data_IF_126328729178
#
_entry.id   IF_126328729178
#
_cell.length_a   1.000
_cell.length_b   1.000
_cell.length_c   1.000
_cell.angle_alpha   90.00
_cell.angle_beta   90.00
_cell.angle_gamma   90.00
#
_symmetry.space_group_name_H-M   'P 1'
#
loop_
_entity.id
_entity.type
_entity.pdbx_description
1 polymer ?
#
# COMPACT_ATOMS: atom_id res chain seq x y z
N UNK A 1 -15.39 38.28 -22.87
CA UNK A 1 -16.00 37.96 -21.56
C UNK A 1 -14.87 37.04 -21.28
N UNK A 2 -14.08 37.14 -19.93
CA UNK A 2 -13.60 36.06 -19.92
C UNK A 2 -14.33 35.28 -18.57
N UNK A 3 -15.01 34.18 -18.60
CA UNK A 3 -15.51 33.27 -17.70
C UNK A 3 -14.67 32.90 -16.56
N UNK A 4 -14.14 33.73 -15.62
CA UNK A 4 -13.80 33.30 -14.24
C UNK A 4 -14.59 32.20 -13.71
N UNK A 5 -13.77 31.20 -13.57
CA UNK A 5 -14.62 29.77 -12.84
C UNK A 5 -14.03 30.62 -11.55
N UNK A 6 -15.11 30.47 -10.45
CA UNK A 6 -15.08 30.64 -9.07
C UNK A 6 -14.74 29.24 -8.34
N UNK A 7 -13.23 29.33 -8.65
CA UNK A 7 -12.41 27.88 -7.64
C UNK A 7 -12.96 28.31 -6.14
N UNK A 8 -13.92 27.99 -5.29
CA UNK A 8 -14.40 27.71 -4.48
C UNK A 8 -13.33 27.53 -3.26
N UNK A 9 -13.07 28.71 -2.44
CA UNK A 9 -12.35 28.78 -1.35
C UNK A 9 -12.18 27.47 -0.35
N UNK A 10 -13.07 26.72 -0.35
CA UNK A 10 -13.02 25.18 0.32
C UNK A 10 -12.45 24.17 -0.40
N UNK A 11 -12.39 24.44 -2.07
CA UNK A 11 -11.39 23.53 -2.79
C UNK A 11 -9.45 23.89 -2.81
N UNK A 12 -9.31 25.56 -2.32
CA UNK A 12 -7.74 25.58 -2.20
C UNK A 12 -7.33 25.69 -0.72
N UNK A 13 -8.56 25.25 0.50
CA UNK A 13 -8.54 24.82 1.85
C UNK A 13 -8.28 23.56 2.27
N UNK A 14 -8.70 23.01 1.40
CA UNK A 14 -8.72 21.47 1.50
C UNK A 14 -7.26 20.99 1.98
N UNK A 15 -6.91 20.66 3.04
CA UNK A 15 -5.61 19.44 2.96
C UNK A 15 -5.41 19.12 1.90
N UNK A 16 -4.38 19.33 1.37
CA UNK A 16 -3.97 17.85 0.26
C UNK A 16 -3.32 16.71 1.04
N UNK A 17 -4.12 15.83 0.93
CA UNK A 17 -2.89 14.83 2.02
C UNK A 17 -2.34 13.98 0.86
N UNK A 18 -0.94 14.08 1.37
CA UNK A 18 -0.06 13.29 0.56
C UNK A 18 -0.07 11.84 0.15
N UNK A 19 -0.48 11.58 -0.34
CA UNK A 19 -0.37 9.70 -0.52
C UNK A 19 0.44 8.97 -0.37
N UNK A 20 1.77 9.55 -0.39
CA UNK A 20 3.28 9.10 -0.39
C UNK A 20 3.05 9.27 1.36
N UNK A 21 3.01 10.22 2.29
CA UNK A 21 2.94 10.30 3.44
C UNK A 21 1.82 9.51 4.02
N UNK A 22 0.58 9.23 3.51
CA UNK A 22 -0.18 8.23 4.45
C UNK A 22 -0.03 6.74 4.01
N UNK A 23 0.84 6.16 2.62
CA UNK A 23 1.11 4.95 2.41
C UNK A 23 2.57 4.37 3.65
N UNK A 24 3.42 5.36 3.90
CA UNK A 24 4.58 5.38 4.92
C UNK A 24 3.50 5.65 6.51
N UNK A 25 2.65 5.92 6.63
CA UNK A 25 1.92 5.94 8.07
C UNK A 25 1.62 4.52 8.01
N UNK A 26 0.48 4.36 7.20
CA UNK A 26 0.07 3.05 7.06
C UNK A 26 0.71 1.64 7.33
N UNK A 27 2.11 1.81 6.74
CA UNK A 27 3.15 0.68 6.73
C UNK A 27 3.75 0.86 8.07
N UNK A 28 4.04 2.02 8.70
CA UNK A 28 4.73 1.99 10.16
C UNK A 28 3.81 1.65 10.96
N UNK A 29 2.41 2.09 11.04
CA UNK A 29 1.35 1.77 12.11
C UNK A 29 0.60 0.29 12.17
N UNK A 30 0.76 -0.57 10.77
CA UNK A 30 1.06 -1.69 10.80
C UNK A 30 2.49 -3.00 11.56
N UNK A 31 3.32 -2.04 11.54
CA UNK A 31 4.32 -2.67 11.91
C UNK A 31 4.41 -1.89 13.44
N UNK A 32 3.66 -0.99 13.52
CA UNK A 32 3.43 -0.57 15.02
C UNK A 32 2.50 -1.42 15.80
N UNK A 33 1.79 -1.73 15.49
CA UNK A 33 0.25 -2.46 15.63
C UNK A 33 0.60 -4.11 16.05
N UNK A 34 2.05 -4.57 15.59
CA UNK A 34 2.48 -5.78 15.92
C UNK A 34 3.27 -5.64 17.08
N UNK A 35 3.60 -4.57 18.03
CA UNK A 35 3.90 -4.67 18.96
C UNK A 35 3.47 -5.41 20.08
N UNK A 36 3.54 -6.69 20.58
CA UNK A 36 3.63 -7.38 21.33
C UNK A 36 3.94 -7.02 22.75
N UNK A 37 3.35 -6.23 23.59
CA UNK A 37 4.03 -5.86 24.74
C UNK A 37 4.11 -7.28 25.78
N UNK A 38 5.17 -7.54 26.02
CA UNK A 38 5.59 -8.72 26.76
C UNK A 38 6.18 -8.70 27.93
N UNK A 39 5.51 -9.29 29.17
CA UNK A 39 5.78 -9.21 30.57
C UNK A 39 7.27 -10.11 30.52
N UNK A 40 7.35 -10.96 29.81
CA UNK A 40 8.71 -11.75 29.90
C UNK A 40 10.01 -11.40 29.71
N UNK A 41 10.22 -9.85 29.77
CA UNK A 41 11.38 -8.88 29.37
C UNK A 41 10.91 -7.75 29.77
N UNK A 42 10.97 -6.93 31.31
CA UNK A 42 10.40 -5.85 31.60
C UNK A 42 11.52 -4.66 30.84
N UNK A 43 10.98 -3.80 30.31
CA UNK A 43 11.75 -2.80 30.03
C UNK A 43 12.72 -2.05 30.98
N UNK A 44 14.07 -2.41 31.25
CA UNK A 44 15.15 -2.18 32.02
C UNK A 44 15.52 -0.55 32.11
N UNK A 45 14.69 -0.22 31.45
CA UNK A 45 15.12 2.03 31.21
C UNK A 45 14.51 2.34 32.22
N UNK A 46 13.01 1.65 33.06
CA UNK A 46 12.42 1.81 34.20
C UNK A 46 12.45 1.53 35.33
N UNK A 47 13.22 -0.06 35.53
CA UNK A 47 13.34 -0.75 36.70
C UNK A 47 13.80 0.15 37.67
N UNK A 48 14.76 1.10 37.19
CA UNK A 48 15.89 1.40 38.29
C UNK A 48 14.40 2.84 39.43
N UNK A 49 13.62 3.33 38.67
CA UNK A 49 12.66 3.77 38.77
C UNK A 49 11.10 3.41 39.77
N UNK A 50 11.41 2.03 39.76
CA UNK A 50 10.53 0.79 40.57
C UNK A 50 9.04 1.01 39.16
N UNK A 51 9.07 1.19 38.24
CA UNK A 51 8.25 1.23 37.54
C UNK A 51 8.38 0.14 36.19
N UNK A 52 7.48 -0.93 36.82
CA UNK A 52 7.90 -1.75 35.67
C UNK A 52 6.89 -1.88 34.51
N UNK A 53 7.71 -1.73 33.37
CA UNK A 53 6.79 -1.81 32.24
C UNK A 53 6.97 -3.04 31.15
N UNK A 54 6.21 -3.29 30.60
CA UNK A 54 6.34 -4.11 29.10
C UNK A 54 7.25 -3.36 28.35
N UNK A 55 8.37 -4.41 27.71
CA UNK A 55 9.10 -4.31 26.51
C UNK A 55 8.21 -4.55 25.36
N UNK A 56 8.27 -3.20 24.27
CA UNK A 56 7.63 -3.64 23.43
C UNK A 56 8.66 -4.46 22.46
N UNK A 57 8.25 -5.38 21.63
CA UNK A 57 8.71 -6.34 20.62
C UNK A 57 8.53 -5.50 19.01
N UNK A 58 9.35 -4.50 18.82
CA UNK A 58 9.33 -4.00 17.03
C UNK A 58 9.34 -5.36 16.44
N UNK A 59 8.44 -5.78 15.74
CA UNK A 59 8.40 -6.90 14.31
C UNK A 59 8.40 -5.81 13.26
N UNK A 60 9.92 -6.30 12.12
CA UNK A 60 9.74 -5.62 10.82
C UNK A 60 8.76 -6.47 10.25
N UNK A 61 8.05 -6.02 8.88
CA UNK A 61 7.26 -5.69 7.93
C UNK A 61 8.33 -7.38 7.32
N UNK A 62 7.14 -8.44 7.74
CA UNK A 62 8.06 -9.37 7.26
C UNK A 62 7.83 -9.49 5.57
N UNK A 63 6.26 -9.82 5.40
CA UNK A 63 6.15 -9.72 3.34
C UNK A 63 5.33 -8.34 3.34
N UNK A 64 5.48 -7.67 2.69
CA UNK A 64 4.57 -6.26 1.88
C UNK A 64 4.02 -6.78 0.73
N UNK A 65 3.46 -6.92 0.20
CA UNK A 65 2.32 -7.42 -0.68
C UNK A 65 1.98 -6.28 -1.71
N UNK A 66 2.31 -5.70 -2.55
CA UNK A 66 1.87 -4.47 -3.69
C UNK A 66 1.32 -5.21 -4.74
N UNK A 67 -0.56 -4.82 -4.82
CA UNK A 67 -0.89 -5.49 -5.74
C UNK A 67 -1.27 -4.24 -6.95
N UNK A 68 -0.59 -4.27 -8.02
CA UNK A 68 -0.53 -3.09 -8.92
C UNK A 68 -1.73 -3.49 -10.28
N UNK A 69 -2.65 -2.85 -10.55
CA UNK A 69 -4.09 -2.68 -11.30
C UNK A 69 -2.76 -2.41 -12.74
N UNK A 70 -2.89 -3.77 -13.82
CA UNK A 70 -2.28 -3.30 -14.78
C UNK A 70 -3.53 -3.23 -15.95
N UNK A 71 -4.73 -3.28 -15.67
CA UNK A 71 -6.07 -2.67 -17.06
C UNK A 71 -5.60 -1.50 -17.70
N UNK A 72 -6.51 -1.32 -18.82
CA UNK A 72 -6.18 -0.60 -19.20
C UNK A 72 -6.48 0.55 -19.36
N UNK A 73 -7.14 1.04 -18.58
CA UNK A 73 -7.41 2.39 -17.86
C UNK A 73 -5.95 2.66 -16.63
N UNK A 74 -5.05 2.33 -16.58
CA UNK A 74 -3.56 2.55 -15.98
C UNK A 74 -2.69 2.41 -17.05
N UNK A 75 -1.92 3.71 -16.79
CA UNK A 75 -1.04 3.82 -17.61
C UNK A 75 0.03 3.58 -17.71
N UNK A 76 1.02 3.19 -18.17
CA UNK A 76 2.57 2.56 -17.84
C UNK A 76 3.33 3.71 -16.87
N UNK A 77 2.89 5.01 -16.67
CA UNK A 77 4.05 6.16 -16.27
C UNK A 77 3.37 6.00 -14.84
N UNK A 78 2.05 5.87 -14.40
CA UNK A 78 1.33 5.65 -13.34
C UNK A 78 1.87 4.47 -12.63
N UNK A 79 2.19 3.27 -13.09
CA UNK A 79 2.86 2.28 -12.52
C UNK A 79 4.26 2.51 -11.89
N UNK A 80 5.12 3.14 -13.34
CA UNK A 80 6.42 3.84 -12.89
C UNK A 80 6.42 4.71 -11.67
N UNK A 81 5.14 5.65 -11.28
CA UNK A 81 5.14 6.63 -10.24
C UNK A 81 5.10 5.74 -8.74
N UNK A 82 4.36 5.01 -9.34
CA UNK A 82 3.94 3.94 -7.90
C UNK A 82 5.31 3.50 -7.43
N UNK A 83 5.72 2.51 -8.30
CA UNK A 83 6.95 1.64 -7.73
C UNK A 83 8.12 2.38 -7.38
N UNK A 84 8.19 3.65 -7.96
CA UNK A 84 9.38 4.52 -7.71
C UNK A 84 8.99 5.26 -6.30
N UNK A 85 7.64 5.63 -5.84
CA UNK A 85 7.38 5.71 -4.19
C UNK A 85 7.61 4.48 -3.43
N UNK A 86 7.01 3.04 -3.63
CA UNK A 86 6.95 1.93 -3.30
C UNK A 86 8.86 2.08 -2.87
N UNK A 87 9.53 2.21 -3.87
CA UNK A 87 11.27 1.90 -3.49
C UNK A 87 11.42 2.71 -2.73
N UNK A 88 11.03 4.24 -2.24
CA UNK A 88 11.30 4.57 -1.50
C UNK A 88 10.70 4.32 0.18
N UNK A 89 9.67 4.21 -0.26
CA UNK A 89 8.89 3.37 1.19
C UNK A 89 9.77 2.46 1.84
N UNK A 90 10.39 1.39 0.68
CA UNK A 90 11.16 0.34 1.10
C UNK A 90 12.44 0.71 1.52
N UNK A 91 13.03 1.70 1.22
CA UNK A 91 14.41 2.37 1.96
C UNK A 91 14.41 3.07 3.43
N UNK A 92 13.06 3.29 3.31
CA UNK A 92 12.82 3.79 4.93
C UNK A 92 12.77 2.41 6.15
N UNK A 93 11.61 2.22 5.74
CA UNK A 93 10.71 0.82 6.33
C UNK A 93 11.64 -0.74 6.51
N UNK A 94 12.58 -0.66 5.28
CA UNK A 94 13.83 -2.08 5.31
C UNK A 94 12.74 -2.85 5.64
N UNK A 95 11.50 -3.53 4.85
CA UNK A 95 10.84 -4.93 4.90
C UNK A 95 11.83 -5.72 4.84
N UNK A 96 11.23 -7.22 4.91
CA UNK A 96 12.26 -8.55 5.06
C UNK A 96 11.90 -9.41 3.27
N UNK A 97 10.56 -8.59 2.92
CA UNK A 97 10.27 -8.91 1.50
C UNK A 97 9.13 -8.42 0.74
N UNK A 98 9.32 -7.91 -0.84
CA UNK A 98 8.46 -7.28 -1.37
C UNK A 98 8.08 -8.21 -2.41
N UNK A 99 6.74 -8.54 -2.36
CA UNK A 99 5.94 -9.05 -3.54
C UNK A 99 4.96 -8.33 -3.97
N UNK A 100 5.16 -8.55 -5.58
CA UNK A 100 4.68 -7.35 -6.77
C UNK A 100 4.19 -8.55 -7.22
N UNK A 101 2.73 -7.63 -6.89
CA UNK A 101 1.40 -8.71 -8.12
C UNK A 101 0.73 -8.11 -8.84
N UNK A 102 0.87 -8.09 -10.42
CA UNK A 102 0.55 -7.60 -11.43
C UNK A 102 -1.19 -7.99 -12.00
N UNK A 103 -1.95 -7.66 -12.13
CA UNK A 103 -3.21 -7.96 -12.63
C UNK A 103 -4.18 -6.94 -12.75
N UNK A 104 -5.05 -8.04 -13.43
CA UNK A 104 -6.53 -7.28 -14.51
C UNK A 104 -7.59 -7.80 -14.34
N UNK A 105 -8.27 -9.15 -15.17
CA UNK A 105 -8.84 -10.23 -14.92
C UNK A 105 -8.60 -11.25 -14.30
N UNK A 106 -7.34 -11.61 -13.85
CA UNK A 106 -6.54 -12.76 -13.52
C UNK A 106 -5.07 -12.17 -13.00
N UNK A 107 -3.83 -12.77 -12.23
CA UNK A 107 -2.84 -12.29 -11.62
C UNK A 107 -1.68 -12.73 -13.22
N UNK A 108 -1.40 -11.88 -13.63
CA UNK A 108 -0.82 -11.62 -15.13
C UNK A 108 0.95 -11.97 -14.46
N UNK A 109 1.49 -11.19 -13.62
CA UNK A 109 2.64 -11.59 -12.95
C UNK A 109 2.75 -11.85 -11.09
N UNK A 110 4.06 -11.88 -11.12
CA UNK A 110 4.40 -11.73 -9.68
C UNK A 110 5.95 -12.09 -9.67
N UNK A 111 6.07 -10.92 -8.74
CA UNK A 111 8.15 -10.50 -8.87
C UNK A 111 8.28 -10.61 -7.00
N UNK A 112 9.12 -11.06 -6.74
CA UNK A 112 9.76 -11.11 -5.06
C UNK A 112 10.87 -10.43 -5.21
N UNK A 113 11.22 -9.51 -4.11
CA UNK A 113 12.35 -9.36 -3.79
C UNK A 113 12.48 -9.32 -1.92
N UNK A 114 13.90 -9.65 -2.04
CA UNK A 114 14.05 -10.36 -0.81
C UNK A 114 15.78 -9.73 -0.27
N UNK A 115 15.66 -8.74 1.06
CA UNK A 115 17.41 -8.41 1.08
C UNK A 115 17.80 -7.13 0.29
N UNK A 116 18.86 -7.01 -0.29
CA UNK A 116 19.50 -6.31 -0.97
C UNK A 116 18.72 -5.97 -2.60
N UNK A 117 17.84 -7.23 -2.95
CA UNK A 117 17.25 -7.10 -4.26
C UNK A 117 16.14 -6.13 -4.18
N UNK A 118 15.13 -5.64 -3.21
CA UNK A 118 14.59 -4.66 -3.05
C UNK A 118 14.89 -3.49 -3.29
N UNK A 119 16.60 -2.93 -3.75
CA UNK A 119 17.17 -1.95 -3.83
C UNK A 119 16.70 -1.44 -5.26
N UNK A 120 16.66 -3.20 -6.31
CA UNK A 120 16.52 -3.15 -7.96
C UNK A 120 15.24 -2.95 -8.18
N UNK A 121 13.87 -2.20 -7.47
CA UNK A 121 12.69 -2.57 -7.75
C UNK A 121 12.75 -1.57 -8.63
N UNK A 122 13.06 -0.36 -8.80
CA UNK A 122 12.76 0.91 -10.01
C UNK A 122 13.15 0.09 -11.07
N UNK A 123 14.03 -0.86 -11.15
CA UNK A 123 14.80 -0.61 -12.26
C UNK A 123 14.87 -2.54 -12.73
N UNK A 124 14.65 -3.47 -12.11
CA UNK A 124 14.04 -4.09 -12.88
C UNK A 124 12.83 -5.24 -12.71
N UNK A 125 12.12 -4.51 -12.40
CA UNK A 125 10.25 -5.10 -12.36
C UNK A 125 9.75 -4.79 -14.18
N UNK A 126 9.01 -5.65 -14.58
CA UNK A 126 8.66 -5.75 -15.95
C UNK A 126 7.07 -5.78 -15.82
N UNK A 127 6.42 -5.04 -15.46
CA UNK A 127 4.96 -5.00 -15.30
C UNK A 127 4.14 -5.97 -16.34
N UNK A 128 3.15 -6.74 -15.90
CA UNK A 128 2.39 -7.83 -17.11
C UNK A 128 1.19 -7.24 -17.06
N UNK A 129 0.22 -6.92 -17.87
CA UNK A 129 -1.28 -7.36 -17.85
C UNK A 129 -1.57 -6.63 -18.84
N UNK A 130 -3.01 -5.52 -18.96
CA UNK A 130 -3.52 -4.81 -20.24
C UNK A 130 -4.99 -5.34 -20.44
N UNK A 131 -5.98 -6.45 -19.44
CA UNK A 131 -6.71 -6.69 -20.12
C UNK A 131 -7.85 -5.65 -19.15
N UNK A 132 -9.06 -6.60 -18.83
CA UNK A 132 -10.00 -5.92 -17.98
C UNK A 132 -9.83 -5.82 -16.20
N UNK A 133 -10.73 -5.57 -15.32
CA UNK A 133 -10.54 -5.51 -13.93
C UNK A 133 -11.57 -6.45 -12.78
N UNK A 134 -10.78 -7.15 -12.72
CA UNK A 134 -11.13 -8.14 -11.53
C UNK A 134 -10.50 -8.36 -10.12
N UNK A 135 -10.34 -7.81 -9.08
CA UNK A 135 -9.67 -7.72 -7.91
C UNK A 135 -9.84 -8.76 -7.57
N UNK A 136 -11.24 -9.84 -7.46
CA UNK A 136 -11.29 -11.10 -7.02
C UNK A 136 -9.83 -11.86 -6.81
N UNK A 137 -9.61 -11.81 -8.72
CA UNK A 137 -8.03 -12.70 -9.03
C UNK A 137 -6.92 -12.64 -7.98
N UNK A 138 -7.07 -11.02 -6.98
CA UNK A 138 -5.85 -10.91 -6.15
C UNK A 138 -6.43 -11.77 -4.87
N UNK A 139 -7.10 -11.63 -4.04
CA UNK A 139 -7.37 -12.98 -3.05
C UNK A 139 -7.82 -14.17 -3.22
N UNK A 140 -8.27 -14.58 -4.29
CA UNK A 140 -8.13 -15.62 -4.96
C UNK A 140 -6.43 -16.32 -4.85
N UNK A 141 -5.79 -15.46 -5.62
CA UNK A 141 -4.19 -15.87 -5.45
C UNK A 141 -3.77 -16.06 -4.27
N UNK A 142 -4.23 -15.40 -3.34
CA UNK A 142 -3.36 -14.84 -1.80
C UNK A 142 -3.78 -16.32 -1.03
N UNK A 143 -5.04 -16.82 -1.38
CA UNK A 143 -6.07 -18.08 -1.09
C UNK A 143 -5.44 -19.38 -1.58
N UNK A 144 -4.97 -19.21 -2.61
CA UNK A 144 -4.24 -20.74 -3.38
C UNK A 144 -2.84 -20.82 -3.33
N UNK A 145 -2.28 -19.69 -3.00
CA UNK A 145 -0.73 -19.53 -2.42
C UNK A 145 -0.18 -19.56 -1.35
N UNK A 146 -1.10 -19.84 -0.12
CA UNK A 146 -1.02 -19.43 0.67
C UNK A 146 -0.24 -18.10 1.37
N UNK A 147 -0.67 -16.94 0.72
CA UNK A 147 0.30 -15.55 0.90
C UNK A 147 -0.35 -14.80 2.26
N UNK A 148 0.12 -14.99 3.55
CA UNK A 148 -0.58 -14.14 4.08
C UNK A 148 0.64 -12.84 4.74
N UNK A 149 0.28 -11.52 3.72
CA UNK A 149 0.88 -10.37 4.23
C UNK A 149 0.93 -9.96 5.78
N UNK A 150 2.22 -9.16 5.98
CA UNK A 150 2.57 -8.19 6.61
C UNK A 150 1.05 -7.14 6.72
N UNK A 151 1.27 -6.64 5.55
CA UNK A 151 0.39 -5.68 4.91
C UNK A 151 0.41 -6.08 3.38
N UNK A 152 -0.78 -5.01 3.47
CA UNK A 152 -1.16 -5.45 1.58
C UNK A 152 -1.26 -3.92 0.96
N UNK A 153 -0.97 -3.24 -0.11
CA UNK A 153 -1.32 -2.24 -0.77
C UNK A 153 -1.86 -2.50 -2.35
N UNK A 154 -3.05 -1.99 -2.72
CA UNK A 154 -3.66 -1.81 -3.69
C UNK A 154 -3.55 -0.68 -4.42
N UNK A 155 -2.69 -1.17 -5.81
CA UNK A 155 -2.76 0.66 -6.40
C UNK A 155 -3.68 0.39 -7.83
N UNK A 156 -4.68 0.90 -7.78
CA UNK A 156 -5.90 0.86 -9.46
C UNK A 156 -6.51 2.44 -8.94
N UNK A 157 -7.35 2.18 -9.94
CA UNK A 157 -8.21 3.30 -10.19
C UNK A 157 -9.48 2.74 -9.58
N UNK A 158 -9.96 2.02 -9.08
CA UNK A 158 -10.89 1.72 -8.12
C UNK A 158 -12.54 1.51 -8.98
N UNK A 159 -11.86 1.15 -10.55
CA UNK A 159 -13.18 1.24 -10.97
C UNK A 159 -13.62 -0.62 -11.20
N UNK A 160 -13.98 -1.01 -9.54
CA UNK A 160 -14.33 -2.83 -9.60
C UNK A 160 -15.51 -3.04 -9.65
N UNK A 161 -16.25 -2.38 -10.90
CA UNK A 161 -17.94 -2.67 -10.63
C UNK A 161 -18.37 -3.39 -8.98
N UNK A 162 -18.07 -2.60 -7.91
CA UNK A 162 -18.65 -2.95 -6.89
C UNK A 162 -18.20 -4.05 -6.13
N UNK A 163 -17.21 -4.46 -6.73
CA UNK A 163 -16.86 -5.35 -6.06
C UNK A 163 -15.24 -5.55 -5.66
N UNK A 164 -14.90 -5.39 -4.37
CA UNK A 164 -13.52 -5.25 -3.63
C UNK A 164 -12.69 -6.42 -3.31
N UNK A 165 -13.43 -7.18 -3.82
CA UNK A 165 -12.51 -8.78 -3.51
C UNK A 165 -12.92 -9.27 -1.41
N UNK A 166 -12.40 -10.31 -1.20
CA UNK A 166 -11.86 -10.50 0.44
C UNK A 166 -10.83 -10.70 1.09
N UNK A 167 -10.47 -9.81 1.64
CA UNK A 167 -9.33 -9.09 2.18
C UNK A 167 -9.21 -9.65 3.64
N UNK A 168 -8.54 -9.88 4.36
CA UNK A 168 -8.29 -10.61 5.93
C UNK A 168 -7.20 -9.95 6.21
N UNK A 169 -6.27 -9.09 5.71
CA UNK A 169 -5.20 -8.36 5.42
C UNK A 169 -5.14 -7.12 6.46
N UNK A 170 -4.43 -6.36 6.63
CA UNK A 170 -4.31 -4.90 6.99
C UNK A 170 -4.06 -4.77 5.29
N UNK A 171 -5.19 -3.71 4.84
CA UNK A 171 -5.20 -3.21 3.20
C UNK A 171 -5.19 -1.39 3.34
N UNK A 172 -4.30 -1.31 2.15
CA UNK A 172 -4.63 0.35 2.13
C UNK A 172 -4.77 0.04 0.49
N UNK A 173 -5.87 0.82 -0.12
CA UNK A 173 -6.28 1.43 -1.00
C UNK A 173 -5.62 2.48 -1.63
N UNK A 174 -4.37 2.64 -3.02
CA UNK A 174 -3.86 3.45 -3.47
C UNK A 174 -5.48 3.87 -4.80
N UNK A 175 -5.88 5.21 -4.81
CA UNK A 175 -7.06 4.60 -5.69
C UNK A 175 -6.59 6.15 -6.81
N UNK A 176 -6.76 6.10 -7.52
CA UNK A 176 -6.06 7.15 -8.84
C UNK A 176 -6.99 7.67 -9.67
N UNK A 177 -6.90 8.54 -9.54
CA UNK A 177 -8.33 9.65 -10.37
C UNK A 177 -9.50 9.21 -10.07
N UNK A 178 -9.97 9.00 -8.81
CA UNK A 178 -11.15 8.30 -8.74
C UNK A 178 -11.68 8.93 -6.97
N UNK A 179 -11.73 10.03 -7.01
CA UNK A 179 -12.55 10.55 -5.60
C UNK A 179 -13.97 9.96 -4.90
N UNK A 180 -14.42 9.84 -5.56
CA UNK A 180 -15.75 8.82 -5.17
C UNK A 180 -15.82 7.58 -5.06
N UNK A 181 -14.37 6.76 -5.60
CA UNK A 181 -14.35 5.21 -5.27
C UNK A 181 -14.22 5.33 -3.15
N UNK A 182 -14.90 4.35 -2.66
CA UNK A 182 -14.88 3.94 -1.50
C UNK A 182 -14.69 2.68 -0.83
N UNK A 183 -13.72 2.11 -0.65
CA UNK A 183 -13.61 0.79 -0.40
C UNK A 183 -14.54 0.34 1.08
N UNK A 184 -14.79 -0.74 1.01
CA UNK A 184 -15.51 -0.96 2.18
C UNK A 184 -14.82 -1.71 3.32
N UNK A 185 -13.79 -1.78 3.29
CA UNK A 185 -12.45 -2.81 3.41
C UNK A 185 -11.15 -2.19 3.54
N UNK A 186 -10.24 -1.66 4.86
CA UNK A 186 -8.93 -1.06 4.36
C UNK A 186 -9.01 0.18 5.19
N UNK A 187 -8.10 0.97 4.90
CA UNK A 187 -7.62 2.23 4.79
C UNK A 187 -7.85 2.60 3.36
N UNK A 188 -7.94 3.88 2.88
CA UNK A 188 -7.75 4.28 1.13
C UNK A 188 -7.22 5.91 1.64
N UNK A 189 -6.79 5.82 0.14
CA UNK A 189 -5.54 7.33 -0.05
C UNK A 189 -6.25 7.68 -1.58
N UNK A 190 -6.48 8.96 -2.08
CA UNK A 190 -7.09 9.10 -3.18
C UNK A 190 -5.88 9.68 -3.91
N UNK A 191 -5.40 9.31 -5.11
CA UNK A 191 -3.99 10.26 -6.03
C UNK A 191 -5.15 10.80 -7.15
N UNK A 192 -4.94 12.15 -6.95
CA UNK A 192 -4.93 12.84 -7.93
C UNK A 192 -3.63 13.26 -9.45
N UNK A 193 -3.78 12.67 -10.35
CA UNK A 193 -3.00 12.92 -11.40
C UNK A 193 -2.47 14.64 -12.08
N UNK A 194 -3.90 15.56 -11.61
CA UNK A 194 -3.48 16.98 -11.74
C UNK A 194 -2.29 17.35 -11.05
N UNK A 195 -2.17 16.92 -9.68
CA UNK A 195 -1.59 17.34 -8.57
C UNK A 195 -0.07 16.61 -8.08
N UNK A 196 0.29 15.83 -9.51
CA UNK A 196 1.82 15.22 -9.43
C UNK A 196 2.60 15.45 -10.28
#
# INVERSE_FOLDING_TARGET
MGSGGNRSLEELLAPQIDWQEVMRAFVNDVCRGNHFSTWKRPNRRYIGANIFMPSGISETVEDLVCNIDTSLSIHQWHITLFLSELADLCETVRPNRVRLLYWDTQVCGEEIYEGEEIDSIRTSTKPKGGGGTDVRCVTNYYKEHDIRPTASIVFTDGYLGGVWGDWDTPLLWCLLNNNAAKPPIGSYVHIDESKL
#
